data_IF_728598350980
#
_entry.id   IF_728598350980
#
_cell.length_a   1.000
_cell.length_b   1.000
_cell.length_c   1.000
_cell.angle_alpha   90.00
_cell.angle_beta   90.00
_cell.angle_gamma   90.00
#
_symmetry.space_group_name_H-M   'P 1'
#
loop_
_entity.id
_entity.type
_entity.pdbx_description
1 polymer ?
#
# COMPACT_ATOMS: atom_id res chain seq x y z
N UNK A 1 -30.35 80.88 -86.51
CA UNK A 1 -30.14 80.77 -87.49
C UNK A 1 -27.86 80.76 -88.21
N UNK A 2 -28.17 79.64 -89.13
CA UNK A 2 -27.19 79.51 -89.72
C UNK A 2 -27.52 78.64 -91.10
N UNK A 3 -27.65 79.35 -92.26
CA UNK A 3 -27.76 78.43 -93.70
C UNK A 3 -26.61 76.88 -93.44
N UNK A 4 -27.25 75.75 -93.41
CA UNK A 4 -26.84 74.68 -93.61
C UNK A 4 -25.54 74.36 -93.94
N UNK A 5 -24.54 73.81 -92.74
CA UNK A 5 -23.36 73.65 -92.49
C UNK A 5 -22.69 72.28 -93.44
N UNK A 6 -22.12 72.48 -94.77
CA UNK A 6 -21.35 71.89 -95.90
C UNK A 6 -19.93 71.80 -95.30
N UNK A 7 -19.27 70.56 -95.22
CA UNK A 7 -18.11 70.08 -94.75
C UNK A 7 -17.76 69.18 -95.86
N UNK A 8 -16.51 69.56 -97.11
CA UNK A 8 -15.61 68.95 -97.52
C UNK A 8 -14.36 68.43 -97.72
N UNK A 9 -14.09 67.36 -97.20
CA UNK A 9 -13.21 66.94 -97.36
C UNK A 9 -12.10 67.44 -98.55
N UNK A 10 -11.05 68.49 -99.09
CA UNK A 10 -10.06 68.93 -100.14
C UNK A 10 -8.64 68.55 -100.17
N UNK A 11 -8.21 67.92 -101.07
CA UNK A 11 -6.80 67.42 -101.27
C UNK A 11 -5.98 68.49 -101.17
N UNK A 12 -4.87 69.32 -100.22
CA UNK A 12 -4.25 70.46 -100.95
C UNK A 12 -2.81 69.57 -101.62
N UNK A 13 -2.90 70.42 -102.62
CA UNK A 13 -1.35 69.64 -103.39
C UNK A 13 -0.31 69.95 -103.53
N UNK A 14 -0.66 71.68 -102.63
CA UNK A 14 1.30 72.08 -102.07
C UNK A 14 1.43 72.06 -100.46
N UNK A 15 1.15 70.74 -100.23
CA UNK A 15 1.83 70.52 -98.68
C UNK A 15 1.33 68.59 -98.56
N UNK A 16 2.19 67.93 -99.23
CA UNK A 16 2.72 66.61 -99.22
C UNK A 16 1.23 65.63 -98.60
N UNK A 17 0.42 65.70 -99.59
CA UNK A 17 -0.80 64.97 -99.21
C UNK A 17 -1.77 65.15 -98.15
N UNK A 18 -1.29 66.45 -97.54
CA UNK A 18 -2.33 66.99 -96.31
C UNK A 18 -3.60 67.20 -96.78
N UNK A 19 -4.91 66.35 -96.28
CA UNK A 19 -6.17 66.59 -96.24
C UNK A 19 -6.91 67.65 -95.71
N UNK A 20 -7.57 68.66 -96.46
CA UNK A 20 -7.96 70.09 -95.49
C UNK A 20 -9.24 69.36 -95.34
N UNK A 21 -10.11 69.33 -93.94
CA UNK A 21 -11.81 69.51 -94.06
C UNK A 21 -11.84 71.14 -94.22
N UNK A 22 -12.60 71.88 -95.06
CA UNK A 22 -12.96 72.89 -95.03
C UNK A 22 -14.72 73.12 -94.59
N UNK A 23 -15.23 73.62 -93.85
CA UNK A 23 -16.34 73.75 -93.52
C UNK A 23 -16.77 75.24 -94.31
N UNK A 24 -17.90 75.17 -95.12
CA UNK A 24 -18.34 76.86 -95.09
C UNK A 24 -19.80 76.97 -95.06
N UNK A 25 -20.14 78.38 -94.51
CA UNK A 25 -20.56 78.63 -93.48
C UNK A 25 -21.06 80.13 -94.71
N UNK A 26 -22.56 80.17 -95.03
CA UNK A 26 -23.04 81.42 -95.88
C UNK A 26 -23.70 82.35 -94.54
N UNK A 27 -22.62 84.12 -94.56
CA UNK A 27 -23.47 85.30 -93.98
C UNK A 27 -24.60 85.32 -94.93
N UNK A 28 -25.61 85.69 -94.43
CA UNK A 28 -27.09 86.30 -94.47
C UNK A 28 -26.95 87.32 -95.27
N UNK A 29 -26.27 88.28 -95.25
CA UNK A 29 -26.73 89.86 -94.89
C UNK A 29 -25.88 90.25 -96.10
N UNK A 30 -24.35 89.74 -96.30
CA UNK A 30 -23.47 90.64 -96.85
C UNK A 30 -22.87 89.16 -98.02
N UNK A 31 -23.59 88.20 -98.26
CA UNK A 31 -23.01 87.59 -99.16
C UNK A 31 -21.82 86.92 -98.89
N UNK A 32 -21.26 87.01 -98.28
CA UNK A 32 -19.54 86.42 -97.94
C UNK A 32 -19.91 85.17 -97.51
N UNK A 33 -18.77 83.83 -98.05
CA UNK A 33 -18.90 82.76 -97.21
C UNK A 33 -17.41 82.64 -96.70
N UNK A 34 -17.84 82.21 -95.40
CA UNK A 34 -16.66 82.13 -94.18
C UNK A 34 -16.22 80.85 -94.70
N UNK A 35 -14.97 80.35 -95.03
CA UNK A 35 -14.41 78.96 -94.77
C UNK A 35 -13.16 78.75 -93.93
N UNK A 36 -13.75 77.89 -92.74
CA UNK A 36 -12.92 77.78 -92.15
C UNK A 36 -12.31 76.38 -91.94
N UNK A 37 -11.38 76.01 -91.98
CA UNK A 37 -10.00 74.86 -92.48
C UNK A 37 -9.96 74.74 -91.01
N UNK A 38 -9.64 73.02 -91.08
CA UNK A 38 -9.43 72.33 -90.20
C UNK A 38 -8.31 71.23 -90.99
N UNK A 39 -6.76 71.49 -90.47
CA UNK A 39 -6.43 69.72 -90.89
C UNK A 39 -6.72 68.54 -90.43
N UNK A 40 -6.75 67.32 -90.99
CA UNK A 40 -7.39 66.70 -90.71
C UNK A 40 -6.41 66.11 -89.73
N UNK A 41 -5.41 66.33 -89.63
CA UNK A 41 -4.59 65.93 -88.38
C UNK A 41 -4.91 66.48 -87.30
N UNK A 42 -5.29 67.66 -87.07
CA UNK A 42 -6.16 68.36 -85.96
C UNK A 42 -7.33 67.73 -85.46
N UNK A 43 -7.91 66.64 -85.98
CA UNK A 43 -9.05 66.19 -85.55
C UNK A 43 -8.57 64.72 -85.32
N UNK A 44 -7.66 63.99 -85.79
CA UNK A 44 -7.46 62.85 -85.44
C UNK A 44 -6.26 63.23 -84.36
N UNK A 45 -5.42 64.45 -84.28
CA UNK A 45 -4.64 64.62 -82.44
C UNK A 45 -5.58 64.78 -81.72
N UNK A 46 -6.64 65.59 -81.41
CA UNK A 46 -7.79 65.75 -80.63
C UNK A 46 -8.40 64.48 -80.29
N UNK A 47 -8.84 63.44 -81.20
CA UNK A 47 -9.35 61.71 -80.88
C UNK A 47 -8.17 61.03 -80.48
N UNK A 48 -7.43 60.82 -81.03
CA UNK A 48 -6.30 60.10 -80.49
C UNK A 48 -6.05 60.07 -79.35
N UNK A 49 -5.61 60.86 -78.50
CA UNK A 49 -5.74 61.06 -77.34
C UNK A 49 -6.24 60.96 -76.31
N UNK A 50 -7.88 60.29 -76.22
CA UNK A 50 -8.61 59.95 -75.88
C UNK A 50 -8.30 58.71 -76.05
N UNK A 51 -8.36 58.29 -76.71
CA UNK A 51 -8.36 56.44 -77.45
C UNK A 51 -6.57 55.87 -76.48
N UNK A 52 -5.48 56.51 -76.66
CA UNK A 52 -4.61 56.26 -75.77
C UNK A 52 -5.14 56.25 -74.43
N UNK A 53 -5.47 57.41 -73.43
CA UNK A 53 -5.35 57.00 -72.30
C UNK A 53 -6.86 56.19 -72.18
N UNK A 54 -7.66 55.58 -73.17
CA UNK A 54 -8.88 54.64 -72.72
C UNK A 54 -8.05 53.57 -72.28
N UNK A 55 -6.69 53.40 -73.36
CA UNK A 55 -6.36 51.79 -73.69
C UNK A 55 -4.92 52.06 -72.14
N UNK A 56 -4.32 53.08 -72.07
CA UNK A 56 -3.97 53.19 -70.70
C UNK A 56 -4.44 53.02 -68.98
N UNK A 57 -5.59 53.25 -68.98
CA UNK A 57 -6.55 53.18 -67.94
C UNK A 57 -6.55 51.21 -68.02
N UNK A 58 -6.90 51.19 -69.33
CA UNK A 58 -7.71 49.38 -69.53
C UNK A 58 -6.49 48.68 -68.87
N UNK A 59 -5.22 48.99 -69.41
CA UNK A 59 -4.28 48.40 -69.19
C UNK A 59 -3.74 48.64 -67.57
N UNK A 60 -3.94 49.95 -67.17
CA UNK A 60 -3.49 49.66 -65.89
C UNK A 60 -4.16 49.22 -65.12
N UNK A 61 -5.21 49.10 -64.77
CA UNK A 61 -7.00 48.35 -64.47
C UNK A 61 -6.35 46.59 -64.38
N UNK A 62 -6.36 46.36 -65.70
CA UNK A 62 -5.30 44.69 -66.42
C UNK A 62 -4.54 45.18 -64.75
N UNK A 63 -3.56 45.14 -64.89
CA UNK A 63 -2.65 45.54 -64.07
C UNK A 63 -2.97 45.45 -62.66
N UNK A 64 -3.09 46.04 -61.94
CA UNK A 64 -3.97 46.02 -60.96
C UNK A 64 -4.98 44.73 -60.74
N UNK A 65 -5.50 44.10 -61.21
CA UNK A 65 -6.55 43.32 -61.30
C UNK A 65 -5.62 41.79 -61.05
N UNK A 66 -4.75 42.04 -62.09
CA UNK A 66 -3.63 40.77 -62.25
C UNK A 66 -2.84 40.62 -60.99
N UNK A 67 -2.18 41.94 -60.45
CA UNK A 67 -1.21 41.90 -59.08
C UNK A 67 -2.89 41.06 -57.97
N UNK A 68 -3.81 41.82 -57.91
CA UNK A 68 -4.43 41.44 -56.94
C UNK A 68 -5.19 40.06 -56.90
N UNK A 69 -5.15 39.56 -57.96
CA UNK A 69 -5.34 38.61 -58.39
C UNK A 69 -3.79 37.05 -58.13
N UNK A 70 -2.94 38.03 -58.24
CA UNK A 70 -1.64 36.90 -57.55
C UNK A 70 -1.44 37.06 -56.11
N UNK A 71 -1.85 38.31 -55.56
CA UNK A 71 -1.81 38.90 -53.72
C UNK A 71 -2.72 38.00 -53.22
N UNK A 72 -3.97 37.42 -53.64
CA UNK A 72 -4.61 36.72 -52.94
C UNK A 72 -4.95 35.58 -53.13
N UNK A 73 -4.23 34.52 -54.53
CA UNK A 73 -3.51 33.54 -54.67
C UNK A 73 -2.20 33.31 -53.84
N UNK A 74 -1.51 34.27 -53.49
CA UNK A 74 -0.57 33.69 -52.67
C UNK A 74 -0.50 33.37 -50.94
N UNK A 75 -1.46 34.51 -50.42
CA UNK A 75 -2.43 34.50 -49.33
C UNK A 75 -3.06 33.36 -48.98
N UNK A 76 -3.71 32.69 -49.99
CA UNK A 76 -4.40 31.34 -50.28
C UNK A 76 -3.80 30.57 -49.92
N UNK A 77 -2.47 30.18 -50.44
CA UNK A 77 -1.57 29.22 -50.45
C UNK A 77 -0.93 28.85 -49.44
N UNK A 78 -0.32 30.37 -48.60
CA UNK A 78 0.55 30.54 -47.29
C UNK A 78 -0.54 30.17 -46.44
N UNK A 79 -1.58 30.12 -46.45
CA UNK A 79 -2.85 30.03 -45.66
C UNK A 79 -2.77 28.20 -45.17
N UNK A 80 -3.45 28.10 -46.98
CA UNK A 80 -3.02 26.21 -47.17
C UNK A 80 -1.97 25.61 -46.32
N UNK A 81 -0.69 26.07 -46.29
CA UNK A 81 0.55 25.30 -46.11
C UNK A 81 0.73 25.97 -44.36
N UNK A 82 0.51 27.15 -43.89
CA UNK A 82 0.45 26.99 -42.71
C UNK A 82 -0.44 26.31 -41.47
N UNK A 83 -1.70 25.91 -42.55
CA UNK A 83 -2.81 24.84 -41.88
C UNK A 83 -2.61 23.72 -41.77
N UNK A 84 -1.61 22.81 -43.41
CA UNK A 84 -1.49 21.64 -43.04
C UNK A 84 -0.28 21.57 -42.06
N UNK A 85 0.78 22.57 -42.10
CA UNK A 85 1.90 22.17 -41.09
C UNK A 85 1.24 22.22 -39.33
N UNK A 86 0.27 23.12 -39.05
CA UNK A 86 -0.66 22.97 -38.25
C UNK A 86 -1.31 21.24 -37.87
N UNK A 87 -1.74 20.71 -38.88
CA UNK A 87 -2.29 19.48 -38.51
C UNK A 87 -1.16 18.24 -37.90
N UNK A 88 -0.14 18.61 -39.12
CA UNK A 88 0.95 17.81 -39.20
C UNK A 88 1.62 17.75 -37.75
N UNK A 89 1.95 19.21 -37.08
CA UNK A 89 1.86 19.48 -35.44
C UNK A 89 1.10 19.08 -34.10
N UNK A 90 0.25 18.95 -34.72
CA UNK A 90 -1.24 18.42 -33.74
C UNK A 90 -1.31 17.06 -34.11
N UNK A 91 -1.27 16.18 -34.94
CA UNK A 91 -1.14 14.91 -34.96
C UNK A 91 0.41 14.36 -34.76
N UNK A 92 1.26 14.85 -34.98
CA UNK A 92 2.34 14.00 -34.23
C UNK A 92 2.84 14.55 -32.63
N UNK A 93 2.14 15.39 -32.22
CA UNK A 93 1.83 16.06 -30.65
C UNK A 93 1.04 15.00 -30.15
N UNK A 94 -0.31 14.87 -30.95
CA UNK A 94 -1.07 13.56 -30.35
C UNK A 94 -0.95 12.26 -30.24
N UNK A 95 0.66 12.14 -31.23
CA UNK A 95 0.85 10.54 -31.64
C UNK A 95 2.12 10.59 -30.36
N UNK A 96 3.22 11.76 -29.79
CA UNK A 96 3.87 11.81 -29.23
C UNK A 96 3.27 11.64 -27.64
N UNK A 97 2.15 12.35 -27.36
CA UNK A 97 1.35 11.75 -26.17
C UNK A 97 0.73 10.76 -25.60
N UNK A 98 0.20 9.98 -27.16
CA UNK A 98 0.12 8.73 -26.58
C UNK A 98 1.23 8.00 -26.73
N UNK A 99 2.17 8.18 -26.95
CA UNK A 99 3.52 7.06 -26.77
C UNK A 99 3.93 7.13 -25.73
N UNK A 100 3.75 8.43 -25.16
CA UNK A 100 4.60 8.77 -23.68
C UNK A 100 3.81 8.31 -22.39
N UNK A 101 2.30 8.25 -22.62
CA UNK A 101 1.56 7.79 -21.83
C UNK A 101 1.52 6.27 -21.63
N UNK A 102 1.40 5.51 -23.10
CA UNK A 102 1.38 3.82 -23.53
C UNK A 102 3.01 3.34 -22.36
N UNK A 103 3.40 4.57 -22.48
CA UNK A 103 5.09 4.02 -22.39
C UNK A 103 5.17 4.04 -20.60
N UNK A 104 4.61 5.25 -20.43
CA UNK A 104 5.23 5.78 -19.04
C UNK A 104 4.02 5.44 -17.65
N UNK A 105 2.79 4.45 -18.00
CA UNK A 105 2.03 3.85 -17.56
C UNK A 105 2.18 2.70 -16.46
N UNK A 106 1.99 2.79 -15.16
CA UNK A 106 2.19 1.60 -14.46
C UNK A 106 1.74 0.25 -14.64
N UNK A 107 0.34 0.28 -15.01
CA UNK A 107 -0.32 -1.10 -15.91
C UNK A 107 0.22 -1.82 -17.32
N UNK A 108 0.82 -2.95 -17.00
CA UNK A 108 1.13 -3.91 -18.24
C UNK A 108 -0.01 -3.28 -19.44
N UNK A 109 0.50 -2.88 -20.80
CA UNK A 109 -0.71 -2.55 -21.97
C UNK A 109 0.13 -3.65 -23.02
N UNK A 110 -0.76 -4.39 -23.67
CA UNK A 110 -0.14 -5.07 -24.59
C UNK A 110 -1.26 -4.83 -26.14
N UNK A 111 -0.68 -4.81 -26.97
CA UNK A 111 -1.38 -4.75 -28.32
C UNK A 111 -1.66 -6.21 -28.85
N UNK A 112 -2.54 -6.51 -29.55
CA UNK A 112 -2.89 -8.03 -30.44
C UNK A 112 -3.15 -7.61 -31.55
N UNK A 113 -3.03 -8.35 -32.67
CA UNK A 113 -3.62 -8.86 -33.82
C UNK A 113 -3.97 -9.75 -33.90
N UNK A 114 -5.47 -10.33 -34.10
CA UNK A 114 -6.28 -11.16 -34.49
C UNK A 114 -5.46 -12.25 -35.57
N UNK A 115 -5.27 -12.96 -35.68
CA UNK A 115 -4.53 -14.04 -37.07
C UNK A 115 -6.18 -14.90 -37.34
N UNK A 116 -6.50 -15.56 -38.36
CA UNK A 116 -6.81 -16.38 -38.82
C UNK A 116 -8.60 -16.14 -38.75
N UNK A 117 -8.99 -14.39 -38.43
CA UNK A 117 -10.33 -14.50 -37.68
C UNK A 117 -10.44 -15.06 -36.18
N UNK A 118 -9.39 -14.80 -35.93
CA UNK A 118 -9.33 -14.99 -34.00
C UNK A 118 -8.64 -16.45 -33.59
N UNK A 119 -8.70 -17.36 -34.50
CA UNK A 119 -8.33 -18.43 -34.04
C UNK A 119 -6.43 -18.44 -33.09
N UNK A 120 -5.82 -17.46 -33.66
CA UNK A 120 -4.74 -16.96 -32.79
C UNK A 120 -4.35 -15.53 -32.37
N UNK A 121 -3.70 -15.01 -31.64
CA UNK A 121 -3.14 -13.88 -31.49
C UNK A 121 -2.04 -13.74 -31.30
N UNK A 122 -1.44 -12.68 -32.40
CA UNK A 122 0.04 -11.82 -32.37
C UNK A 122 0.16 -10.75 -31.50
N UNK A 123 1.38 -10.69 -30.90
CA UNK A 123 1.91 -9.38 -29.89
C UNK A 123 2.17 -8.55 -30.83
N UNK A 124 1.76 -7.02 -31.27
CA UNK A 124 1.75 -6.24 -32.03
C UNK A 124 2.86 -5.14 -31.23
N UNK A 125 2.21 -4.84 -29.90
CA UNK A 125 3.35 -3.97 -29.23
C UNK A 125 3.11 -4.23 -27.68
N UNK A 126 3.94 -3.75 -27.12
CA UNK A 126 3.90 -3.74 -24.88
C UNK A 126 4.32 -2.78 -24.77
N UNK A 127 3.83 -2.34 -23.60
CA UNK A 127 4.76 -0.80 -23.04
C UNK A 127 5.64 -1.19 -22.08
N UNK A 128 6.24 -0.53 -21.47
CA UNK A 128 7.86 -0.40 -20.36
C UNK A 128 7.31 -1.44 -19.52
N UNK A 129 5.84 -0.95 -18.96
CA UNK A 129 5.50 -1.67 -17.73
C UNK A 129 5.23 -2.86 -18.14
N UNK A 130 4.47 -3.25 -19.46
CA UNK A 130 4.45 -4.85 -19.51
C UNK A 130 5.44 -5.71 -19.76
N UNK A 131 6.36 -5.14 -20.64
CA UNK A 131 8.18 -5.55 -20.45
C UNK A 131 8.53 -6.47 -19.29
N UNK A 132 8.53 -4.83 -18.08
CA UNK A 132 9.20 -5.41 -16.54
C UNK A 132 8.02 -6.20 -15.99
N UNK A 133 6.90 -6.29 -16.33
CA UNK A 133 6.11 -7.38 -15.41
C UNK A 133 6.43 -8.83 -16.14
N UNK A 134 6.43 -9.25 -17.18
CA UNK A 134 6.12 -10.37 -17.86
C UNK A 134 8.06 -10.61 -18.22
N UNK A 135 9.20 -9.90 -17.95
CA UNK A 135 10.15 -10.23 -18.29
C UNK A 135 10.79 -9.99 -19.61
N UNK A 136 9.16 -9.81 -20.68
CA UNK A 136 9.77 -10.41 -22.13
C UNK A 136 10.20 -8.58 -22.92
N UNK A 137 11.34 -8.50 -23.07
CA UNK A 137 12.06 -7.31 -23.65
C UNK A 137 12.00 -7.37 -24.87
N UNK A 138 12.06 -8.15 -25.89
CA UNK A 138 11.99 -8.14 -27.04
C UNK A 138 11.85 -9.56 -27.84
N UNK A 139 11.60 -9.52 -29.41
CA UNK A 139 11.36 -11.17 -30.22
C UNK A 139 10.33 -11.30 -29.49
N UNK A 140 9.40 -10.44 -29.43
CA UNK A 140 6.97 -11.20 -29.30
C UNK A 140 6.74 -10.61 -30.39
N UNK A 141 7.22 -9.51 -31.22
CA UNK A 141 6.45 -8.29 -32.11
C UNK A 141 6.31 -9.41 -33.30
N UNK A 142 5.00 -9.57 -33.49
CA UNK A 142 4.53 -11.18 -34.84
C UNK A 142 4.18 -12.20 -34.09
N UNK A 143 4.67 -12.63 -33.10
CA UNK A 143 4.92 -13.67 -31.79
C UNK A 143 3.27 -13.88 -31.57
N UNK A 144 2.72 -15.41 -32.19
CA UNK A 144 1.88 -15.76 -31.24
C UNK A 144 1.91 -15.85 -29.55
N UNK A 145 0.39 -15.15 -29.20
CA UNK A 145 0.43 -14.86 -27.82
C UNK A 145 0.60 -16.35 -26.90
N UNK A 146 0.17 -17.39 -27.55
CA UNK A 146 0.68 -18.15 -26.84
C UNK A 146 2.22 -19.18 -27.22
N UNK A 147 2.65 -18.88 -27.58
CA UNK A 147 4.40 -18.90 -27.69
C UNK A 147 4.93 -18.52 -26.93
N UNK A 148 4.73 -17.22 -26.35
CA UNK A 148 5.73 -16.10 -25.77
C UNK A 148 4.73 -16.45 -24.44
N UNK A 149 3.49 -16.90 -24.17
CA UNK A 149 2.72 -17.12 -22.88
C UNK A 149 1.70 -18.40 -23.28
N UNK A 150 2.95 -19.28 -23.17
CA UNK A 150 1.96 -20.64 -23.06
C UNK A 150 0.60 -20.98 -22.06
N UNK A 151 0.83 -20.41 -20.76
CA UNK A 151 -0.36 -20.45 -20.20
C UNK A 151 -1.24 -19.61 -20.32
N UNK A 152 -1.67 -18.95 -21.39
CA UNK A 152 -2.49 -18.13 -21.52
C UNK A 152 -4.01 -18.50 -21.52
N UNK A 153 -4.30 -20.03 -21.83
CA UNK A 153 -5.40 -20.41 -22.41
C UNK A 153 -5.87 -21.08 -21.11
N UNK A 154 -5.19 -21.36 -19.52
CA UNK A 154 -5.00 -22.03 -18.44
C UNK A 154 -5.01 -21.30 -17.42
N UNK A 155 -4.53 -19.78 -17.74
CA UNK A 155 -4.89 -18.59 -16.89
C UNK A 155 -6.24 -18.10 -17.71
N UNK A 156 -6.91 -18.49 -18.62
CA UNK A 156 -8.61 -18.05 -19.06
C UNK A 156 -8.38 -16.93 -19.86
N UNK A 157 -7.37 -15.93 -20.30
CA UNK A 157 -7.55 -14.62 -20.94
C UNK A 157 -7.65 -14.86 -22.28
N UNK A 158 -7.16 -15.98 -22.58
CA UNK A 158 -6.98 -16.51 -24.19
C UNK A 158 -8.79 -16.69 -24.72
N UNK A 159 -9.64 -16.93 -23.84
CA UNK A 159 -10.53 -17.26 -24.35
C UNK A 159 -11.55 -15.63 -24.44
N UNK A 160 -10.98 -14.65 -23.41
CA UNK A 160 -11.32 -13.57 -23.29
C UNK A 160 -10.66 -12.73 -25.11
N UNK A 161 -9.99 -12.67 -25.32
CA UNK A 161 -9.42 -12.47 -26.30
C UNK A 161 -10.56 -12.95 -27.53
N UNK A 162 -11.31 -13.99 -27.76
CA UNK A 162 -11.35 -14.78 -28.35
C UNK A 162 -13.24 -13.86 -29.15
N UNK A 163 -13.53 -13.87 -27.18
CA UNK A 163 -14.81 -12.90 -27.12
C UNK A 163 -14.70 -11.45 -27.51
N UNK A 164 -13.53 -10.94 -26.93
CA UNK A 164 -13.91 -9.23 -26.92
C UNK A 164 -13.71 -8.95 -28.64
N UNK A 165 -12.47 -10.03 -29.54
CA UNK A 165 -12.56 -9.44 -30.68
C UNK A 165 -13.92 -9.71 -31.53
N UNK A 166 -14.38 -10.93 -31.55
CA UNK A 166 -15.54 -11.38 -31.70
C UNK A 166 -17.10 -10.03 -31.44
N UNK A 167 -17.13 -10.32 -30.75
CA UNK A 167 -18.08 -9.14 -30.33
C UNK A 167 -18.32 -7.49 -30.08
N UNK A 168 -16.48 -7.09 -29.81
CA UNK A 168 -16.41 -5.70 -29.83
C UNK A 168 -16.38 -5.64 -28.31
N UNK A 169 -17.09 -6.64 -27.97
CA UNK A 169 -17.63 -5.74 -25.72
C UNK A 169 -16.35 -6.03 -25.25
N UNK A 170 -15.96 -5.01 -24.52
CA UNK A 170 -15.09 -5.01 -23.82
C UNK A 170 -15.17 -6.13 -22.53
N UNK A 171 -14.07 -6.32 -21.97
CA UNK A 171 -14.43 -7.90 -21.11
C UNK A 171 -13.50 -8.08 -19.50
N UNK A 172 -13.37 -7.90 -18.26
CA UNK A 172 -12.62 -8.11 -17.15
C UNK A 172 -12.50 -9.02 -16.80
N UNK A 173 -11.32 -9.85 -16.87
CA UNK A 173 -10.94 -11.02 -16.41
C UNK A 173 -10.24 -10.61 -14.82
N UNK A 174 -10.74 -11.25 -14.18
CA UNK A 174 -10.49 -10.93 -12.65
C UNK A 174 -9.35 -11.78 -12.01
N UNK A 175 -8.38 -11.20 -10.94
CA UNK A 175 -7.04 -11.29 -10.37
C UNK A 175 -7.07 -12.75 -10.51
N UNK A 176 -6.41 -13.44 -10.89
CA UNK A 176 -5.73 -14.71 -11.30
C UNK A 176 -4.66 -15.27 -11.40
N UNK A 177 -4.11 -16.60 -10.94
CA UNK A 177 -2.72 -16.52 -10.75
C UNK A 177 -2.02 -16.69 -12.56
N UNK A 178 -1.60 -15.99 -13.32
CA UNK A 178 -0.23 -16.93 -14.41
C UNK A 178 0.70 -17.11 -13.76
N UNK A 179 0.72 -18.33 -14.33
CA UNK A 179 2.16 -19.60 -14.00
C UNK A 179 2.43 -20.26 -15.19
N UNK A 180 3.69 -20.29 -15.45
CA UNK A 180 4.69 -21.24 -16.69
C UNK A 180 5.97 -21.40 -15.60
N UNK A 181 6.56 -22.29 -16.74
CA UNK A 181 8.03 -22.31 -16.42
C UNK A 181 8.83 -21.03 -15.76
N UNK A 182 8.68 -20.31 -16.75
CA UNK A 182 9.57 -19.24 -16.36
C UNK A 182 8.95 -17.61 -15.86
N UNK A 183 7.80 -17.40 -15.71
CA UNK A 183 7.05 -16.26 -15.40
C UNK A 183 5.67 -17.01 -14.23
N UNK A 184 6.02 -16.35 -12.97
CA UNK A 184 4.95 -16.49 -11.96
C UNK A 184 4.09 -15.21 -11.65
N UNK A 185 3.02 -14.61 -11.78
CA UNK A 185 2.60 -13.29 -11.21
C UNK A 185 1.42 -13.75 -11.14
N UNK A 186 0.50 -12.92 -10.61
CA UNK A 186 -0.86 -12.42 -10.18
C UNK A 186 -1.61 -11.03 -11.52
N UNK A 187 -2.45 -11.21 -11.45
CA UNK A 187 -2.69 -10.32 -12.53
C UNK A 187 -4.44 -9.94 -12.56
N UNK A 188 -5.00 -8.67 -12.76
CA UNK A 188 -6.62 -8.83 -13.36
C UNK A 188 -6.28 -8.28 -14.44
N UNK A 189 -6.83 -8.54 -15.81
CA UNK A 189 -6.69 -7.78 -17.06
C UNK A 189 -8.29 -6.92 -17.42
N UNK A 190 -8.03 -5.94 -17.94
CA UNK A 190 -9.16 -4.87 -18.94
C UNK A 190 -9.03 -5.31 -20.32
N UNK A 191 -9.70 -6.01 -20.84
CA UNK A 191 -9.66 -6.34 -22.34
C UNK A 191 -10.57 -5.39 -23.04
N UNK A 192 -10.12 -5.11 -24.32
CA UNK A 192 -11.30 -4.14 -25.26
C UNK A 192 -10.57 -4.18 -26.60
N UNK A 193 -11.55 -4.11 -27.78
CA UNK A 193 -10.85 -4.27 -29.21
C UNK A 193 -11.17 -2.96 -29.75
N UNK A 194 -9.97 -2.17 -30.57
CA UNK A 194 -9.97 -0.89 -30.63
C UNK A 194 -10.54 -0.98 -32.26
N UNK A 195 -11.23 0.51 -32.87
CA UNK A 195 -12.00 0.24 -34.13
C UNK A 195 -10.47 0.36 -35.43
N UNK A 196 -9.31 -0.47 -35.10
CA UNK A 196 -8.08 -1.36 -35.93
C UNK A 196 -8.66 -2.53 -36.23
N UNK A 197 -9.23 -2.85 -35.10
CA UNK A 197 -9.81 -4.72 -35.18
C UNK A 197 -8.65 -5.19 -34.29
N UNK A 198 -8.11 -4.37 -33.60
CA UNK A 198 -6.49 -5.15 -32.86
C UNK A 198 -7.25 -5.08 -31.33
N UNK A 199 -6.81 -6.11 -30.17
CA UNK A 199 -7.54 -6.58 -29.44
C UNK A 199 -6.15 -5.61 -28.06
N UNK A 200 -6.88 -4.88 -27.37
CA UNK A 200 -6.03 -4.34 -26.35
C UNK A 200 -6.21 -5.27 -24.88
N UNK A 201 -4.95 -5.86 -24.25
CA UNK A 201 -5.11 -6.47 -22.85
C UNK A 201 -4.40 -5.26 -22.03
N UNK A 202 -5.02 -4.26 -21.06
CA UNK A 202 -4.53 -3.65 -20.24
C UNK A 202 -4.52 -4.63 -18.25
N UNK A 203 -3.35 -4.81 -17.65
CA UNK A 203 -3.22 -5.57 -16.79
C UNK A 203 -2.05 -4.96 -15.34
N UNK A 204 -2.72 -5.47 -14.46
CA UNK A 204 -2.35 -4.58 -12.92
C UNK A 204 -1.64 -6.19 -12.38
N UNK A 205 -0.37 -5.91 -12.09
CA UNK A 205 0.70 -6.83 -11.50
C UNK A 205 0.03 -6.81 -9.78
N UNK A 206 -0.42 -7.93 -9.18
CA UNK A 206 -1.09 -7.91 -8.14
C UNK A 206 -0.54 -8.16 -7.07
N UNK A 207 0.69 -9.26 -7.48
CA UNK A 207 1.47 -10.16 -6.69
C UNK A 207 2.14 -9.56 -5.61
N UNK A 208 2.47 -8.75 -5.82
CA UNK A 208 3.00 -7.46 -3.96
C UNK A 208 1.66 -7.74 -3.01
N UNK A 209 0.97 -7.48 -3.67
CA UNK A 209 -0.69 -7.18 -2.35
C UNK A 209 -1.11 -8.57 -2.52
N UNK A 210 -0.74 -9.60 -3.56
CA UNK A 210 -1.12 -10.79 -2.61
C UNK A 210 -0.12 -11.65 -1.65
N UNK A 211 0.85 -11.13 -1.96
CA UNK A 211 2.00 -11.85 -1.12
C UNK A 211 1.78 -11.69 0.46
N UNK A 212 1.30 -9.90 0.56
CA UNK A 212 1.34 -9.25 1.85
C UNK A 212 -0.25 -9.53 2.85
N UNK A 213 -1.23 -9.93 1.49
CA UNK A 213 -2.67 -10.31 2.47
C UNK A 213 -2.51 -11.40 2.73
N UNK A 214 -1.60 -12.87 1.93
CA UNK A 214 -1.05 -13.60 2.13
C UNK A 214 -0.47 -13.96 3.64
N UNK A 215 0.57 -12.92 3.70
CA UNK A 215 1.39 -13.19 4.36
C UNK A 215 0.58 -12.61 5.93
N UNK A 216 -0.21 -11.43 5.92
CA UNK A 216 -0.83 -11.06 6.76
C UNK A 216 -1.82 -11.99 7.60
N UNK A 217 -2.61 -12.91 6.58
CA UNK A 217 -3.14 -13.85 6.42
C UNK A 217 -2.78 -15.33 7.89
N UNK A 218 -1.65 -15.13 7.27
CA UNK A 218 -0.33 -16.67 8.04
C UNK A 218 -0.18 -15.89 9.01
N UNK A 219 0.22 -14.72 9.11
CA UNK A 219 0.72 -14.51 10.50
C UNK A 219 -0.57 -14.06 11.47
N UNK A 220 -1.97 -14.03 11.29
CA UNK A 220 -2.83 -13.71 11.83
C UNK A 220 -3.08 -15.22 12.83
N UNK A 221 -3.67 -16.39 11.39
CA UNK A 221 -3.19 -17.56 12.10
C UNK A 221 -2.29 -17.89 13.26
N UNK A 222 -1.11 -17.82 12.89
CA UNK A 222 -0.02 -17.86 13.34
C UNK A 222 -0.18 -17.67 15.14
N UNK A 223 -0.43 -15.90 15.13
CA UNK A 223 -1.07 -15.33 16.39
C UNK A 223 -2.19 -15.81 17.31
N UNK A 224 -3.32 -16.31 16.28
CA UNK A 224 -4.20 -16.68 16.85
C UNK A 224 -4.04 -17.88 17.33
N UNK A 225 -3.83 -19.51 16.87
CA UNK A 225 -3.29 -20.67 17.16
C UNK A 225 -1.59 -20.40 18.48
N UNK A 226 -0.97 -19.32 19.00
CA UNK A 226 0.09 -19.16 20.04
C UNK A 226 -1.43 -18.99 20.85
N UNK A 227 -2.16 -17.82 20.72
CA UNK A 227 -3.23 -17.19 21.37
C UNK A 227 -4.03 -18.20 22.12
N UNK A 228 -4.40 -18.77 21.52
CA UNK A 228 -5.32 -20.45 21.64
C UNK A 228 -4.81 -21.70 22.01
N UNK A 229 -3.33 -21.69 22.14
CA UNK A 229 -3.07 -23.05 22.76
C UNK A 229 -1.70 -22.49 24.01
N UNK A 230 -1.94 -21.04 24.57
CA UNK A 230 -1.52 -20.45 25.65
C UNK A 230 -1.81 -21.48 27.19
N UNK A 231 -1.04 -21.79 27.77
CA UNK A 231 -1.33 -22.85 29.07
C UNK A 231 -2.18 -21.21 29.56
N UNK A 232 -1.19 -20.19 29.98
CA UNK A 232 -1.72 -19.22 30.69
C UNK A 232 -3.19 -18.53 30.12
N UNK A 233 -4.08 -18.12 31.08
CA UNK A 233 -5.28 -17.33 30.53
C UNK A 233 -5.13 -16.21 29.82
N UNK A 234 -5.33 -15.90 29.05
CA UNK A 234 -4.81 -14.48 28.41
C UNK A 234 -6.08 -13.71 28.02
N UNK A 235 -6.70 -12.76 28.43
CA UNK A 235 -7.83 -11.93 28.13
C UNK A 235 -7.19 -10.28 27.78
N UNK A 236 -8.36 -9.57 26.85
CA UNK A 236 -8.39 -7.95 26.67
C UNK A 236 -9.45 -7.39 26.88
N UNK A 237 -9.47 -6.59 27.36
CA UNK A 237 -10.73 -5.73 27.79
C UNK A 237 -10.48 -4.09 27.50
N UNK A 238 -11.59 -3.83 27.56
CA UNK A 238 -11.44 -2.16 27.13
C UNK A 238 -12.64 -1.72 28.40
N UNK A 239 -11.54 -0.16 29.12
CA UNK A 239 -12.10 0.04 30.50
C UNK A 239 -13.06 0.90 30.26
N UNK A 240 -14.25 1.04 30.99
CA UNK A 240 -15.51 1.50 30.97
C UNK A 240 -15.35 2.83 32.29
N UNK A 241 -14.95 4.50 32.01
CA UNK A 241 -15.15 5.26 32.74
C UNK A 241 -16.49 6.20 32.88
N UNK A 242 -16.25 6.82 34.20
CA UNK A 242 -17.43 7.37 34.32
C UNK A 242 -17.32 8.53 33.94
N UNK A 243 -18.40 9.60 33.86
CA UNK A 243 -17.56 11.32 33.37
C UNK A 243 -16.47 11.98 34.10
N UNK A 244 -16.00 11.56 34.75
CA UNK A 244 -15.27 12.06 35.84
C UNK A 244 -13.74 11.56 35.40
N UNK A 245 -13.96 10.07 34.36
CA UNK A 245 -12.87 9.83 34.09
C UNK A 245 -12.10 8.47 35.44
N UNK A 246 -13.16 7.86 36.01
CA UNK A 246 -12.93 7.44 37.01
C UNK A 246 -13.48 5.93 36.61
N UNK A 247 -12.35 4.81 36.65
CA UNK A 247 -12.98 3.55 36.00
C UNK A 247 -14.07 3.06 36.62
N UNK A 248 -15.28 2.43 36.59
CA UNK A 248 -16.33 1.87 36.93
C UNK A 248 -16.51 0.50 36.59
N UNK A 249 -16.19 -0.18 35.35
CA UNK A 249 -16.68 -1.33 34.70
C UNK A 249 -15.45 -1.21 33.60
N UNK A 250 -15.45 -2.75 33.02
CA UNK A 250 -14.53 -3.21 31.71
C UNK A 250 -15.35 -4.06 31.03
N UNK A 251 -15.13 -4.36 29.30
CA UNK A 251 -15.71 -4.90 28.51
C UNK A 251 -14.81 -6.14 27.71
N UNK A 252 -15.59 -7.39 28.06
CA UNK A 252 -14.27 -7.96 27.40
C UNK A 252 -14.18 -8.09 25.76
N UNK A 253 -13.07 -7.92 25.51
CA UNK A 253 -12.78 -7.64 23.60
C UNK A 253 -12.28 -9.16 23.19
N UNK A 254 -11.65 -9.92 24.10
CA UNK A 254 -10.64 -11.46 23.76
C UNK A 254 -10.76 -11.78 24.50
N UNK A 255 -10.60 -13.07 24.89
CA UNK A 255 -9.86 -14.45 25.76
C UNK A 255 -10.06 -15.74 25.14
N UNK A 256 -8.70 -16.06 25.18
CA UNK A 256 -8.03 -17.46 24.47
C UNK A 256 -8.75 -18.88 25.41
N UNK A 257 -8.31 -19.78 24.70
CA UNK A 257 -9.28 -21.09 25.40
C UNK A 257 -8.85 -21.27 26.83
N UNK A 258 -7.70 -20.59 27.18
CA UNK A 258 -7.08 -21.48 28.64
C UNK A 258 -7.53 -20.27 29.83
N UNK A 259 -7.95 -19.31 29.10
CA UNK A 259 -8.76 -18.14 30.27
C UNK A 259 -10.53 -18.77 30.55
N UNK A 260 -11.15 -19.22 29.28
CA UNK A 260 -12.30 -20.22 29.68
C UNK A 260 -12.33 -21.37 30.54
N UNK A 261 -11.11 -22.06 30.24
CA UNK A 261 -10.98 -22.98 31.12
C UNK A 261 -10.65 -23.34 32.80
N UNK A 262 -9.98 -21.87 32.51
CA UNK A 262 -9.07 -21.21 34.16
C UNK A 262 -10.64 -20.70 34.84
N UNK A 263 -11.60 -19.85 33.94
CA UNK A 263 -12.40 -18.98 34.95
C UNK A 263 -14.10 -19.75 34.67
N UNK A 264 -14.25 -20.43 33.88
CA UNK A 264 -15.44 -21.18 33.65
C UNK A 264 -16.45 -20.07 32.17
N UNK A 265 -15.99 -19.23 32.38
CA UNK A 265 -16.39 -17.97 31.13
C UNK A 265 -15.93 -18.21 29.37
N UNK A 266 -16.83 -18.73 28.81
CA UNK A 266 -16.72 -18.87 27.59
C UNK A 266 -16.26 -17.92 26.77
N UNK A 267 -15.69 -17.28 25.68
CA UNK A 267 -15.75 -16.36 24.55
C UNK A 267 -16.88 -15.97 24.06
N UNK A 268 -17.43 -17.25 23.84
CA UNK A 268 -19.16 -17.12 23.11
C UNK A 268 -20.09 -16.18 24.31
N UNK A 269 -19.91 -16.42 25.77
CA UNK A 269 -21.03 -16.06 26.12
C UNK A 269 -20.51 -14.22 27.44
N UNK A 270 -19.26 -14.42 26.62
CA UNK A 270 -19.26 -12.86 27.67
C UNK A 270 -18.10 -11.83 26.63
N UNK A 271 -17.79 -11.94 25.31
CA UNK A 271 -16.96 -10.85 24.33
C UNK A 271 -18.56 -10.27 23.96
N UNK A 272 -18.04 -8.67 24.67
CA UNK A 272 -19.24 -7.74 24.52
C UNK A 272 -19.56 -7.24 25.30
N UNK A 273 -19.87 -7.94 26.35
CA UNK A 273 -20.41 -7.64 27.60
C UNK A 273 -19.37 -7.41 28.77
N UNK A 274 -19.69 -6.82 29.92
CA UNK A 274 -19.31 -6.49 30.73
C UNK A 274 -18.72 -7.04 31.87
N UNK A 275 -17.57 -6.80 33.04
CA UNK A 275 -17.44 -7.27 34.05
C UNK A 275 -18.66 -7.41 34.64
N UNK A 276 -19.00 -6.47 35.21
CA UNK A 276 -20.68 -6.74 36.52
C UNK A 276 -21.48 -7.34 35.49
N UNK A 277 -21.80 -7.44 34.02
CA UNK A 277 -22.68 -8.01 33.68
C UNK A 277 -22.60 -9.71 33.61
N UNK A 278 -21.20 -9.77 33.79
CA UNK A 278 -20.62 -11.09 33.67
C UNK A 278 -20.33 -11.81 35.18
N UNK A 279 -20.01 -10.84 36.21
CA UNK A 279 -19.62 -11.23 37.49
C UNK A 279 -19.98 -10.05 38.52
N UNK A 280 -21.26 -10.07 38.50
CA UNK A 280 -22.27 -9.39 39.76
C UNK A 280 -21.22 -9.24 40.74
N UNK A 281 -21.13 -10.01 41.36
CA UNK A 281 -19.86 -9.92 42.26
C UNK A 281 -18.70 -9.63 42.51
N UNK A 282 -18.10 -9.20 41.46
CA UNK A 282 -16.71 -9.02 41.55
C UNK A 282 -16.13 -8.11 42.26
N UNK A 283 -15.34 -7.96 43.04
CA UNK A 283 -14.76 -7.58 44.05
C UNK A 283 -14.26 -6.07 43.09
N UNK A 284 -14.49 -4.51 44.09
CA UNK A 284 -14.24 -3.40 43.44
C UNK A 284 -12.45 -3.50 42.86
N UNK A 285 -11.83 -4.11 43.77
CA UNK A 285 -9.97 -4.01 43.51
C UNK A 285 -9.75 -4.45 42.17
N UNK A 286 -10.73 -5.18 41.45
CA UNK A 286 -10.49 -5.57 40.12
C UNK A 286 -10.37 -4.25 38.69
N UNK A 287 -11.50 -3.97 39.04
CA UNK A 287 -11.56 -2.76 38.33
C UNK A 287 -11.36 -1.72 38.74
N UNK A 288 -10.48 -1.28 39.68
CA UNK A 288 -9.68 -0.01 39.97
C UNK A 288 -8.34 -0.04 39.83
N UNK A 289 -7.85 -1.66 39.72
CA UNK A 289 -6.06 -1.98 39.61
C UNK A 289 -6.30 -2.27 37.46
N UNK A 290 -6.95 -3.05 37.20
CA UNK A 290 -7.12 -2.53 35.62
C UNK A 290 -7.86 -1.51 35.13
N UNK A 291 -8.47 -0.35 35.65
CA UNK A 291 -8.43 0.76 35.08
C UNK A 291 -7.18 1.73 35.46
N UNK A 292 -6.49 1.43 36.53
CA UNK A 292 -5.20 2.15 36.85
C UNK A 292 -4.07 1.61 35.45
N UNK A 293 -4.14 0.18 35.47
CA UNK A 293 -3.26 0.12 34.27
C UNK A 293 -4.11 0.47 33.28
N UNK A 294 -5.32 0.53 32.54
CA UNK A 294 -5.66 0.88 31.34
C UNK A 294 -5.57 2.29 31.01
N UNK A 295 -5.38 3.32 32.21
CA UNK A 295 -5.23 4.94 32.03
C UNK A 295 -4.01 5.18 32.07
N UNK A 296 -2.77 4.68 33.03
CA UNK A 296 -1.41 4.77 33.24
C UNK A 296 -0.44 4.13 32.23
N UNK A 297 -1.00 2.90 31.49
CA UNK A 297 -0.34 2.40 30.85
C UNK A 297 0.78 1.31 32.01
N UNK A 298 1.07 1.79 32.88
CA UNK A 298 1.94 0.70 33.69
C UNK A 298 1.62 -0.52 33.91
N UNK A 299 2.28 -1.14 33.48
CA UNK A 299 2.14 -2.59 34.10
C UNK A 299 1.93 -3.13 35.49
N UNK A 300 1.42 -4.12 35.97
CA UNK A 300 1.07 -4.30 36.91
C UNK A 300 0.96 -6.09 37.41
N UNK A 301 1.55 -6.31 38.10
CA UNK A 301 1.88 -8.33 38.55
C UNK A 301 1.48 -8.35 40.30
N UNK A 302 0.45 -9.02 40.56
CA UNK A 302 0.14 -9.41 41.52
C UNK A 302 -0.63 -10.75 41.50
N UNK A 303 -0.83 -11.62 43.32
CA UNK A 303 -1.49 -12.78 43.23
C UNK A 303 -2.47 -12.28 44.20
N UNK A 304 -3.92 -12.54 43.92
CA UNK A 304 -5.32 -12.04 44.47
C UNK A 304 -6.32 -13.50 44.77
N UNK A 305 -6.63 -13.45 45.42
CA UNK A 305 -7.81 -14.98 45.96
C UNK A 305 -9.21 -14.27 45.00
N UNK A 306 -9.79 -14.75 43.92
CA UNK A 306 -10.76 -14.49 43.59
C UNK A 306 -12.20 -15.77 44.02
N UNK A 307 -13.17 -14.60 44.87
CA UNK A 307 -14.09 -15.68 45.61
C UNK A 307 -15.18 -16.37 44.84
N UNK A 308 -15.54 -16.06 43.69
CA UNK A 308 -16.45 -16.53 42.85
C UNK A 308 -16.08 -17.74 42.41
N UNK A 309 -14.61 -17.87 42.56
CA UNK A 309 -13.78 -19.62 42.03
C UNK A 309 -13.10 -20.19 43.00
N UNK A 310 -13.28 -19.72 43.72
CA UNK A 310 -12.06 -20.13 45.24
C UNK A 310 -10.97 -20.63 44.84
N UNK A 311 -10.13 -19.43 44.32
CA UNK A 311 -8.80 -19.48 43.60
C UNK A 311 -7.48 -18.45 43.59
N UNK A 312 -6.41 -19.12 43.60
CA UNK A 312 -5.68 -18.01 43.93
C UNK A 312 -5.32 -17.60 42.46
N UNK A 313 -5.31 -16.93 41.87
CA UNK A 313 -4.80 -16.19 40.45
C UNK A 313 -3.90 -15.13 40.67
N UNK A 314 -2.43 -15.72 39.92
CA UNK A 314 -1.45 -14.50 39.86
C UNK A 314 -1.84 -14.38 38.43
N UNK A 315 -1.94 -12.73 38.33
CA UNK A 315 -1.90 -11.97 37.23
C UNK A 315 -1.19 -10.86 36.99
N UNK A 316 -0.89 -11.16 35.80
CA UNK A 316 0.14 -9.87 35.18
C UNK A 316 -0.61 -9.27 34.60
N UNK A 317 -1.46 -7.70 33.76
CA UNK A 317 -1.92 -6.67 33.57
C UNK A 317 -0.98 -5.54 32.81
N UNK A 318 -1.33 -5.32 31.80
CA UNK A 318 -0.68 -4.47 31.05
C UNK A 318 -1.85 -4.13 29.63
N UNK A 319 -1.42 -2.74 29.22
CA UNK A 319 -1.96 -2.22 28.33
C UNK A 319 -1.79 -2.02 26.91
N UNK A 320 -1.95 -2.58 26.13
CA UNK A 320 -1.47 -2.89 24.64
C UNK A 320 -1.89 -1.14 23.59
N UNK A 321 -3.28 -0.82 24.92
CA UNK A 321 -3.35 0.23 23.57
C UNK A 321 -4.20 1.36 24.59
N UNK A 322 -4.31 2.56 24.74
CA UNK A 322 -4.47 3.49 25.98
C UNK A 322 -5.94 3.24 25.74
N UNK A 323 -6.76 3.20 27.37
CA UNK A 323 -8.20 2.80 27.46
C UNK A 323 -8.49 1.21 26.99
N UNK A 324 -7.16 0.77 27.04
CA UNK A 324 -7.67 -1.25 26.82
C UNK A 324 -6.52 -2.18 27.76
N UNK A 325 -6.35 -2.76 28.49
CA UNK A 325 -6.04 -3.33 29.40
C UNK A 325 -5.95 -4.82 28.73
N UNK A 326 -4.61 -5.68 28.69
CA UNK A 326 -4.67 -7.33 29.17
C UNK A 326 -4.27 -7.72 29.79
N UNK A 327 -4.66 -9.07 30.57
CA UNK A 327 -4.82 -9.99 31.47
C UNK A 327 -3.79 -10.92 31.27
N UNK A 328 -2.99 -11.52 31.37
CA UNK A 328 -2.37 -13.17 31.49
C UNK A 328 -2.45 -13.44 32.93
N UNK A 329 -2.99 -14.42 33.15
CA UNK A 329 -3.51 -15.21 34.51
C UNK A 329 -3.11 -16.18 34.64
N UNK A 330 -2.56 -17.25 35.57
CA UNK A 330 -2.38 -18.45 35.80
C UNK A 330 -3.25 -18.69 37.61
N UNK A 331 -3.93 -19.82 37.42
CA UNK A 331 -3.91 -20.54 38.66
C UNK A 331 -3.20 -20.96 39.30
N UNK A 332 -2.82 -20.54 40.36
CA UNK A 332 -1.88 -20.45 41.43
C UNK A 332 -2.03 -20.73 43.02
N UNK A 333 -3.46 -21.66 42.99
CA UNK A 333 -4.05 -22.28 43.85
C UNK A 333 -2.89 -23.35 44.77
N UNK A 334 -2.88 -23.97 43.81
CA UNK A 334 -1.84 -25.65 44.01
C UNK A 334 -0.55 -25.43 44.58
N UNK A 335 0.11 -24.02 44.35
CA UNK A 335 1.83 -23.42 44.63
C UNK A 335 0.93 -23.06 45.76
N UNK A 336 0.23 -22.08 46.07
CA UNK A 336 -0.30 -21.39 46.99
C UNK A 336 -0.26 -22.22 48.55
N UNK A 337 -1.15 -23.10 48.19
CA UNK A 337 -1.29 -24.29 48.78
C UNK A 337 -0.15 -25.41 49.43
N UNK A 338 0.84 -25.75 48.39
CA UNK A 338 1.98 -26.36 48.61
C UNK A 338 2.77 -25.54 49.50
N UNK A 339 3.46 -24.41 49.20
CA UNK A 339 4.22 -23.52 50.10
C UNK A 339 3.53 -23.19 51.49
N UNK A 340 2.26 -22.89 51.51
CA UNK A 340 1.68 -23.09 53.00
C UNK A 340 1.82 -24.38 53.48
N UNK A 341 1.49 -25.23 53.52
CA UNK A 341 1.46 -26.87 53.86
C UNK A 341 3.28 -26.98 54.36
N UNK A 342 4.32 -27.03 53.52
CA UNK A 342 5.43 -26.49 53.11
C UNK A 342 5.86 -26.09 55.01
N UNK A 343 5.04 -24.86 55.03
CA UNK A 343 5.16 -23.56 56.19
C UNK A 343 4.82 -24.42 57.83
N UNK A 344 3.98 -25.03 57.56
CA UNK A 344 3.45 -26.01 58.68
C UNK A 344 4.28 -27.03 58.92
N UNK A 345 4.51 -27.87 58.24
CA UNK A 345 5.79 -28.90 58.11
C UNK A 345 6.73 -28.55 58.91
N UNK A 346 7.43 -27.72 58.11
CA UNK A 346 9.06 -26.99 58.95
C UNK A 346 8.52 -26.34 60.12
N UNK A 347 7.57 -25.79 60.76
CA UNK A 347 7.03 -25.11 62.00
C UNK A 347 6.92 -26.73 62.61
N UNK A 348 6.05 -27.62 62.63
CA UNK A 348 6.09 -28.58 63.18
C UNK A 348 7.42 -29.71 63.27
N UNK A 349 8.20 -29.38 62.24
CA UNK A 349 9.49 -30.23 62.64
C UNK A 349 10.02 -29.56 63.87
N UNK A 350 10.69 -28.28 63.45
CA UNK A 350 11.41 -27.47 64.27
C UNK A 350 10.82 -27.51 65.53
N UNK A 351 9.91 -27.66 65.95
CA UNK A 351 9.33 -28.00 66.92
C UNK A 351 9.56 -29.64 67.64
N UNK A 352 9.16 -30.67 66.90
CA UNK A 352 9.98 -32.05 67.30
C UNK A 352 11.85 -32.10 67.29
N UNK A 353 12.05 -31.00 66.76
CA UNK A 353 13.27 -31.24 66.92
C UNK A 353 14.03 -30.63 68.16
N UNK A 354 13.48 -29.53 68.15
CA UNK A 354 13.81 -28.73 69.81
C UNK A 354 13.42 -29.80 71.03
N UNK A 355 12.40 -30.68 70.99
CA UNK A 355 11.76 -31.13 71.77
C UNK A 355 12.97 -32.44 71.73
N UNK A 356 13.17 -32.85 70.96
CA UNK A 356 13.95 -34.40 70.79
C UNK A 356 15.23 -33.68 71.09
N UNK A 357 16.29 -32.63 71.15
CA UNK A 357 17.16 -31.92 71.57
C UNK A 357 17.33 -31.42 72.91
N UNK A 358 16.22 -31.01 73.61
CA UNK A 358 15.85 -31.25 74.86
C UNK A 358 16.20 -32.68 75.57
N UNK A 359 15.41 -33.40 75.39
CA UNK A 359 15.35 -34.63 75.83
C UNK A 359 16.55 -35.77 75.65
N UNK A 360 17.58 -35.11 74.48
CA UNK A 360 18.68 -35.73 74.15
C UNK A 360 19.84 -35.14 75.20
N UNK A 361 19.97 -33.96 75.17
CA UNK A 361 20.20 -33.06 76.09
C UNK A 361 20.10 -33.65 77.67
N UNK A 362 18.86 -33.74 77.78
CA UNK A 362 18.98 -34.09 79.13
C UNK A 362 19.44 -35.82 79.83
N UNK A 363 19.46 -36.50 78.53
CA UNK A 363 19.78 -37.97 78.58
C UNK A 363 21.39 -37.54 78.95
N UNK A 364 21.67 -37.18 78.26
CA UNK A 364 23.12 -37.34 77.89
C UNK A 364 23.37 -36.52 79.22
N UNK A 365 23.56 -35.23 79.79
CA UNK A 365 23.14 -35.25 81.35
C UNK A 365 23.07 -36.16 82.32
N UNK A 366 22.17 -36.63 82.23
CA UNK A 366 21.94 -38.16 83.47
C UNK A 366 22.99 -38.63 82.96
N UNK A 367 23.44 -39.84 81.75
CA UNK A 367 24.64 -40.78 81.72
C UNK A 367 26.30 -40.00 81.92
N UNK A 368 26.38 -38.53 81.53
CA UNK A 368 27.56 -38.40 82.47
C UNK A 368 27.46 -37.78 83.57
N UNK A 369 26.22 -37.72 84.59
CA UNK A 369 26.38 -37.89 85.55
C UNK A 369 26.52 -39.00 86.18
N UNK A 370 26.00 -40.21 85.95
CA UNK A 370 25.77 -41.88 86.16
C UNK A 370 27.56 -42.65 85.69
N UNK A 371 28.17 -41.75 84.52
CA UNK A 371 29.70 -42.15 84.27
C UNK A 371 30.55 -41.77 85.46
N UNK A 372 30.00 -40.37 85.59
CA UNK A 372 31.05 -39.81 86.79
C UNK A 372 30.96 -40.58 88.54
N UNK A 373 30.04 -41.02 88.55
CA UNK A 373 29.63 -42.07 90.16
C UNK A 373 30.40 -43.07 89.76
N UNK A 374 30.05 -43.60 88.57
CA UNK A 374 30.52 -45.04 88.14
C UNK A 374 32.32 -45.01 88.33
N UNK A 375 32.63 -43.77 87.67
CA UNK A 375 34.19 -43.60 87.07
C UNK A 375 34.94 -43.53 88.93
N UNK A 376 34.02 -42.87 89.64
CA UNK A 376 34.67 -42.70 91.18
C UNK A 376 34.10 -43.76 91.49
N UNK A 377 33.72 -44.56 91.88
CA UNK A 377 33.48 -45.81 92.50
C UNK A 377 34.46 -46.98 92.03
N UNK A 378 34.88 -47.15 90.91
CA UNK A 378 36.08 -47.88 90.01
C UNK A 378 37.55 -47.89 90.79
N UNK A 379 37.12 -45.94 90.66
CA UNK A 379 39.29 -45.14 91.24
C UNK A 379 38.90 -45.75 92.82
N UNK A 380 38.27 -45.52 93.50
CA UNK A 380 37.58 -45.96 95.23
C UNK A 380 38.21 -47.77 95.17
N UNK A 381 37.84 -48.21 94.20
CA UNK A 381 38.13 -49.71 94.24
C UNK A 381 39.57 -49.78 93.98
N UNK A 382 39.95 -49.41 93.11
CA UNK A 382 41.43 -49.45 92.82
C UNK A 382 42.41 -48.86 94.16
N UNK A 383 41.88 -47.67 94.23
CA UNK A 383 43.03 -47.28 95.63
C UNK A 383 42.51 -48.33 97.21
N UNK A 384 41.71 -49.13 97.27
CA UNK A 384 41.00 -49.85 98.37
C UNK A 384 42.24 -51.05 97.77
N UNK A 385 41.97 -51.85 96.49
CA UNK A 385 42.56 -53.23 96.42
C UNK A 385 44.12 -52.57 96.00
N UNK A 386 44.64 -51.46 96.26
CA UNK A 386 46.17 -51.03 96.35
C UNK A 386 46.68 -51.56 97.63
N UNK A 387 45.46 -50.82 98.49
CA UNK A 387 45.79 -50.48 100.28
C UNK A 387 45.83 -52.09 100.73
N UNK A 388 44.72 -52.85 100.49
CA UNK A 388 44.70 -54.41 100.75
C UNK A 388 45.97 -54.88 100.54
N UNK A 389 46.21 -54.29 98.87
CA UNK A 389 47.78 -55.34 98.95
C UNK A 389 48.67 -54.85 99.27
N UNK A 390 48.97 -53.61 100.10
CA UNK A 390 49.91 -53.10 100.50
C UNK A 390 49.86 -53.66 102.71
N UNK A 391 48.70 -53.91 102.61
CA UNK A 391 48.29 -54.57 104.01
C UNK A 391 48.90 -55.93 103.74
N UNK A 392 48.49 -56.98 103.16
CA UNK A 392 48.95 -58.26 102.46
C UNK A 392 50.43 -58.30 102.69
N UNK A 393 50.89 -57.46 102.19
CA UNK A 393 52.54 -57.02 102.24
C UNK A 393 53.19 -57.14 103.51
N UNK A 394 52.49 -56.03 104.59
CA UNK A 394 52.62 -56.06 105.96
C UNK A 394 52.58 -57.57 106.76
N UNK A 395 51.16 -57.95 106.38
CA UNK A 395 50.94 -58.97 107.25
C UNK A 395 52.33 -60.13 106.85
N UNK A 396 52.25 -60.63 105.81
CA UNK A 396 53.17 -61.06 105.49
C UNK A 396 54.25 -61.50 105.64
N UNK A 397 55.30 -59.68 105.97
CA UNK A 397 56.31 -59.26 106.62
C UNK A 397 56.29 -59.79 107.89
N UNK A 398 55.32 -59.51 108.85
CA UNK A 398 55.00 -59.61 110.13
C UNK A 398 55.06 -61.09 110.37
N UNK A 399 54.13 -62.24 109.94
CA UNK A 399 54.69 -63.37 109.67
C UNK A 399 56.08 -64.06 109.84
N UNK A 400 56.77 -63.49 108.69
CA UNK A 400 58.14 -63.55 108.08
C UNK A 400 58.87 -63.47 109.41
N UNK A 401 58.27 -62.37 110.20
CA UNK A 401 59.82 -61.97 111.51
C UNK A 401 58.92 -62.84 112.62
N UNK A 402 57.83 -63.39 112.73
CA UNK A 402 57.00 -63.88 113.90
C UNK A 402 57.69 -65.62 113.67
N UNK A 403 57.99 -65.82 112.55
CA UNK A 403 58.78 -67.77 112.09
C UNK A 403 60.31 -67.48 112.13
N UNK A 404 60.69 -66.41 112.70
CA UNK A 404 62.32 -65.72 113.14
C UNK A 404 62.50 -65.78 114.57
N UNK A 405 62.02 -66.58 115.45
CA UNK A 405 61.98 -66.45 116.75
C UNK A 405 61.75 -67.97 117.31
#
# INVERSE_FOLDING_TARGET
MAGGVQTVAVSDPSADGAVRCISSATVKDVGWKIFVGRDQNSIWSASSGYFIQTILICFLLFLVITFFLFYIRKEVMTQMEIEKLRNENELMASETRFRELFEHMNSGVAIYEAVNNGEDFVISEMNTAAKKITGVSGGFAGKSVRDVFPSVEAFGLFKIFQQVWYTGVAAFHPNALYQDKQLTFWAENHVYKLPSGQVVAIFDDVTERKKTEAFLKESERKYRLLFDEMISGCAVHEIICDQNGKPVDYRFLSVNAAFGKMTGLNAADIIGRTALEVLPEIEPIWIERYGHVALTREPQQFVNYFNSLKKYFGVRAFSPEAGKFATVISDVTERIQAEEDRKRFQEELEKRVALRTEELSAKTAELERINRVFVGRELKMAELKKRIEELEKKVTSDEQRATRV
#
